data_IF_806864689055
#
_entry.id   IF_806864689055
#
_cell.length_a   1.000
_cell.length_b   1.000
_cell.length_c   1.000
_cell.angle_alpha   90.00
_cell.angle_beta   90.00
_cell.angle_gamma   90.00
#
_symmetry.space_group_name_H-M   'P 1'
#
loop_
_entity.id
_entity.type
_entity.pdbx_description
1 polymer ?
#
# COMPACT_ATOMS: atom_id res chain seq x y z
N UNK A 1 25.58 -3.45 -20.09
CA UNK A 1 24.92 -3.32 -18.23
C UNK A 1 24.71 -4.80 -18.03
N UNK A 2 25.23 -5.56 -16.97
CA UNK A 2 24.80 -6.62 -16.42
C UNK A 2 24.08 -6.32 -14.97
N UNK A 3 23.23 -7.24 -15.37
CA UNK A 3 22.10 -7.11 -14.78
C UNK A 3 22.15 -7.80 -13.02
N UNK A 4 22.33 -6.47 -12.00
CA UNK A 4 22.56 -7.26 -10.84
C UNK A 4 21.11 -6.97 -10.07
N UNK A 5 20.41 -8.06 -11.22
CA UNK A 5 19.12 -8.35 -10.67
C UNK A 5 19.33 -9.62 -11.69
N UNK A 6 20.09 -10.64 -11.84
CA UNK A 6 19.28 -11.84 -12.79
C UNK A 6 18.34 -12.31 -12.42
N UNK A 7 18.16 -12.62 -11.64
CA UNK A 7 16.73 -13.85 -10.98
C UNK A 7 15.62 -12.99 -11.69
N UNK A 8 15.39 -11.51 -11.92
CA UNK A 8 14.06 -10.93 -12.39
C UNK A 8 14.39 -10.81 -14.08
N UNK A 9 15.08 -11.34 -14.79
CA UNK A 9 15.54 -11.85 -16.02
C UNK A 9 13.71 -12.40 -16.40
N UNK A 10 12.61 -11.88 -17.32
CA UNK A 10 11.77 -12.76 -17.39
C UNK A 10 12.25 -13.83 -18.65
N UNK A 11 13.27 -13.75 -19.62
CA UNK A 11 13.66 -14.36 -20.86
C UNK A 11 14.94 -15.58 -20.45
N UNK A 12 15.18 -15.87 -19.08
CA UNK A 12 16.24 -16.70 -18.72
C UNK A 12 16.09 -17.75 -19.09
N UNK A 13 16.93 -17.91 -20.13
CA UNK A 13 17.26 -19.20 -20.96
C UNK A 13 17.36 -20.17 -20.01
N UNK A 14 16.56 -21.52 -19.64
CA UNK A 14 17.33 -22.85 -19.08
C UNK A 14 18.52 -23.35 -20.38
N UNK A 15 19.59 -23.85 -19.35
CA UNK A 15 20.51 -24.37 -20.18
C UNK A 15 20.40 -25.83 -20.60
N UNK A 16 20.90 -26.23 -21.33
CA UNK A 16 21.10 -27.29 -22.36
C UNK A 16 21.30 -28.50 -21.13
N UNK A 17 19.71 -29.43 -21.17
CA UNK A 17 20.16 -30.27 -20.19
C UNK A 17 21.01 -31.37 -20.45
N UNK A 18 21.85 -31.67 -19.88
CA UNK A 18 22.97 -32.36 -19.99
C UNK A 18 23.25 -33.32 -18.65
N UNK A 19 22.95 -34.68 -18.46
CA UNK A 19 23.73 -34.76 -17.27
C UNK A 19 25.35 -35.82 -17.91
N UNK A 20 25.65 -35.78 -16.36
CA UNK A 20 27.44 -36.28 -16.69
C UNK A 20 26.95 -37.79 -15.69
N UNK A 21 28.39 -38.52 -15.81
CA UNK A 21 28.50 -40.20 -14.93
C UNK A 21 29.30 -39.22 -13.64
N UNK A 22 28.48 -39.20 -12.73
CA UNK A 22 29.49 -39.13 -11.60
C UNK A 22 29.55 -40.12 -10.07
N UNK A 23 30.51 -40.01 -9.65
CA UNK A 23 30.62 -41.51 -8.60
C UNK A 23 29.36 -41.68 -7.32
N UNK A 24 29.86 -40.24 -6.39
CA UNK A 24 28.56 -40.51 -5.59
C UNK A 24 27.05 -39.56 -6.19
N UNK A 25 26.41 -40.20 -5.89
CA UNK A 25 24.99 -40.34 -6.08
C UNK A 25 24.26 -39.96 -4.67
N UNK A 26 24.34 -40.22 -3.74
CA UNK A 26 24.02 -40.14 -2.41
C UNK A 26 23.19 -38.71 -1.83
N UNK A 27 23.68 -37.84 -2.33
CA UNK A 27 23.07 -36.24 -1.60
C UNK A 27 21.72 -35.77 -2.76
N UNK A 28 21.96 -36.78 -3.85
CA UNK A 28 20.47 -36.60 -4.94
C UNK A 28 19.34 -36.98 -4.40
N UNK A 29 19.43 -38.33 -3.21
CA UNK A 29 17.64 -38.61 -3.08
C UNK A 29 17.32 -37.09 -1.82
N UNK A 30 18.51 -36.94 -1.20
CA UNK A 30 18.04 -35.47 -0.01
C UNK A 30 17.94 -34.68 -0.95
N UNK A 31 17.79 -34.16 -1.98
CA UNK A 31 17.66 -33.32 -2.96
C UNK A 31 15.96 -33.40 -3.56
N UNK A 32 15.97 -34.66 -4.19
CA UNK A 32 15.02 -35.19 -4.62
C UNK A 32 13.78 -35.04 -3.52
N UNK A 33 13.70 -36.06 -2.38
CA UNK A 33 12.82 -35.73 -1.13
C UNK A 33 12.46 -34.14 -1.42
N UNK A 34 13.25 -33.45 -0.75
CA UNK A 34 13.31 -32.16 -0.54
C UNK A 34 12.40 -31.21 -1.52
N UNK A 35 12.50 -31.34 -3.02
CA UNK A 35 11.76 -30.92 -4.05
C UNK A 35 10.03 -31.73 -4.22
N UNK A 36 10.37 -32.81 -3.27
CA UNK A 36 8.98 -33.57 -3.87
C UNK A 36 7.99 -32.97 -2.76
N UNK A 37 8.83 -32.47 -1.41
CA UNK A 37 8.00 -32.30 -0.49
C UNK A 37 7.68 -30.94 -0.85
N UNK A 38 8.32 -29.33 -1.23
CA UNK A 38 7.61 -28.50 -1.76
C UNK A 38 6.57 -28.74 -3.04
N UNK A 39 6.88 -29.55 -3.88
CA UNK A 39 5.93 -29.75 -4.95
C UNK A 39 4.74 -30.07 -4.09
N UNK A 40 4.23 -30.95 -3.26
CA UNK A 40 3.16 -31.34 -2.31
C UNK A 40 2.69 -29.85 -1.57
N UNK A 41 3.89 -29.14 -0.70
CA UNK A 41 3.55 -28.35 -0.55
C UNK A 41 2.76 -27.13 -1.38
N UNK A 42 2.97 -27.16 -3.05
CA UNK A 42 2.41 -26.12 -3.72
C UNK A 42 0.77 -26.89 -4.08
N UNK A 43 0.73 -28.24 -3.80
CA UNK A 43 -0.42 -28.85 -4.21
C UNK A 43 -1.65 -28.86 -3.00
N UNK A 44 -1.26 -27.94 -1.86
CA UNK A 44 -1.90 -28.03 -0.63
C UNK A 44 -3.39 -26.90 -0.61
N UNK A 45 -4.28 -26.96 -0.16
CA UNK A 45 -5.65 -26.12 -0.38
C UNK A 45 -4.94 -24.93 -0.58
N UNK A 46 -3.85 -23.82 0.58
CA UNK A 46 -3.47 -22.94 0.84
C UNK A 46 -2.86 -22.17 -0.96
N UNK A 47 -2.59 -22.89 -1.31
CA UNK A 47 -1.92 -22.65 -2.85
C UNK A 47 -2.79 -22.70 -3.60
N UNK A 48 -4.05 -23.23 -3.77
CA UNK A 48 -5.41 -22.91 -4.76
C UNK A 48 -6.11 -21.78 -3.69
N UNK A 49 -6.12 -21.55 -2.51
CA UNK A 49 -6.96 -20.52 -1.71
C UNK A 49 -5.98 -19.70 -2.62
N UNK A 50 -5.14 -19.31 -3.33
CA UNK A 50 -3.82 -18.48 -3.52
C UNK A 50 -4.63 -18.01 -4.65
N UNK A 51 -4.45 -18.98 -5.21
CA UNK A 51 -4.88 -19.32 -6.91
C UNK A 51 -5.98 -17.88 -7.34
N UNK A 52 -6.96 -18.60 -6.56
CA UNK A 52 -8.57 -18.28 -6.33
C UNK A 52 -9.09 -16.60 -5.92
N UNK A 53 -7.87 -16.31 -5.29
CA UNK A 53 -7.63 -14.95 -4.48
C UNK A 53 -7.13 -14.21 -5.71
N UNK A 54 -6.42 -14.94 -5.97
CA UNK A 54 -5.52 -13.83 -7.38
C UNK A 54 -6.38 -13.85 -8.58
N UNK A 55 -7.29 -14.58 -8.55
CA UNK A 55 -8.39 -14.46 -9.98
C UNK A 55 -9.55 -13.44 -9.43
N UNK A 56 -9.67 -13.34 -7.93
CA UNK A 56 -10.65 -12.68 -7.35
C UNK A 56 -9.87 -10.95 -7.85
N UNK A 57 -8.86 -10.61 -7.45
CA UNK A 57 -8.04 -9.53 -7.50
C UNK A 57 -8.43 -8.82 -9.23
N UNK A 58 -7.92 -10.27 -9.93
CA UNK A 58 -7.91 -9.92 -11.64
C UNK A 58 -9.55 -9.28 -11.74
N UNK A 59 -10.36 -10.16 -11.40
CA UNK A 59 -12.30 -9.68 -11.77
C UNK A 59 -12.21 -8.04 -11.17
N UNK A 60 -11.90 -8.43 -9.77
CA UNK A 60 -12.32 -6.60 -9.55
C UNK A 60 -11.34 -5.46 -9.58
N UNK A 61 -10.04 -5.95 -10.11
CA UNK A 61 -9.21 -4.97 -10.85
C UNK A 61 -10.21 -4.17 -12.46
N UNK A 62 -11.03 -5.40 -13.03
CA UNK A 62 -11.16 -5.57 -14.54
C UNK A 62 -12.72 -4.53 -14.35
N UNK A 63 -13.77 -5.28 -13.16
CA UNK A 63 -14.57 -4.41 -12.65
C UNK A 63 -14.23 -3.05 -12.73
N UNK A 64 -13.84 -2.28 -12.01
CA UNK A 64 -13.64 -1.21 -11.59
C UNK A 64 -12.47 -0.24 -12.30
N UNK A 65 -12.25 -0.92 -13.33
CA UNK A 65 -10.96 -0.23 -14.22
C UNK A 65 -11.06 1.18 -14.60
N UNK A 66 -12.92 1.45 -15.22
CA UNK A 66 -13.16 2.72 -15.63
C UNK A 66 -12.75 3.97 -13.86
N UNK A 67 -13.75 3.10 -13.02
CA UNK A 67 -13.99 4.38 -12.17
C UNK A 67 -13.10 4.70 -11.32
N UNK A 68 -11.63 3.93 -11.26
CA UNK A 68 -10.76 4.01 -10.78
C UNK A 68 -9.18 3.92 -10.94
N UNK A 69 -9.72 4.27 -12.80
CA UNK A 69 -8.16 4.63 -13.42
C UNK A 69 -6.69 5.55 -12.85
N UNK A 70 -7.60 6.06 -12.28
CA UNK A 70 -6.42 7.86 -11.88
C UNK A 70 -6.27 7.24 -10.29
N UNK A 71 -6.81 6.68 -9.64
CA UNK A 71 -6.66 6.76 -7.86
C UNK A 71 -5.11 5.92 -8.07
N UNK A 72 -4.41 6.45 -7.04
CA UNK A 72 -2.99 5.69 -6.63
C UNK A 72 -3.26 4.67 -6.08
N UNK A 73 -3.89 4.30 -5.50
CA UNK A 73 -4.10 2.66 -4.89
C UNK A 73 -4.50 1.77 -5.31
N UNK A 74 -5.43 2.48 -6.77
CA UNK A 74 -5.82 1.77 -8.09
C UNK A 74 -4.71 1.16 -9.00
N UNK A 75 -3.51 2.32 -9.11
CA UNK A 75 -2.44 1.79 -9.59
C UNK A 75 -1.30 0.77 -8.67
N UNK A 76 -1.85 0.70 -7.41
CA UNK A 76 -0.87 -0.27 -6.72
C UNK A 76 -1.55 -1.89 -6.81
N UNK A 77 -2.89 -1.63 -7.26
CA UNK A 77 -3.80 -2.98 -7.81
C UNK A 77 -2.97 -3.57 -8.79
N UNK A 78 -3.09 -2.81 -10.38
CA UNK A 78 -2.57 -2.60 -11.26
C UNK A 78 -1.10 -3.21 -11.32
N UNK A 79 -0.15 -2.96 -10.14
CA UNK A 79 1.11 -3.07 -10.29
C UNK A 79 1.19 -5.18 -9.34
N UNK A 80 0.55 -4.82 -8.12
CA UNK A 80 0.20 -6.49 -8.20
C UNK A 80 -0.63 -7.60 -8.77
N UNK A 81 -1.78 -7.03 -9.96
CA UNK A 81 -2.07 -7.84 -10.90
C UNK A 81 -0.69 -8.29 -11.88
N UNK A 82 -0.01 -7.63 -12.26
CA UNK A 82 1.03 -7.64 -12.82
C UNK A 82 2.22 -8.32 -12.65
N UNK A 83 1.98 -8.15 -11.17
CA UNK A 83 3.09 -9.34 -10.33
C UNK A 83 2.59 -10.67 -10.32
N UNK A 84 1.19 -11.14 -9.99
CA UNK A 84 0.87 -12.20 -10.31
C UNK A 84 0.46 -12.73 -11.67
N UNK A 85 0.45 -11.95 -12.51
CA UNK A 85 0.68 -12.86 -13.81
C UNK A 85 2.00 -13.25 -13.99
N UNK A 86 2.74 -12.72 -13.74
CA UNK A 86 4.19 -13.13 -13.73
C UNK A 86 4.65 -14.19 -13.11
N UNK A 87 3.88 -14.23 -11.67
CA UNK A 87 4.31 -15.38 -11.18
C UNK A 87 3.49 -16.79 -12.04
N UNK A 88 2.29 -16.65 -12.26
CA UNK A 88 1.54 -17.55 -12.95
C UNK A 88 2.68 -18.21 -14.08
N UNK A 89 3.11 -17.12 -14.96
CA UNK A 89 4.33 -17.59 -16.12
C UNK A 89 5.37 -17.77 -15.72
N UNK A 90 6.30 -18.10 -14.40
CA UNK A 90 7.38 -18.16 -13.90
C UNK A 90 7.54 -19.85 -13.66
N UNK A 91 5.95 -20.51 -13.90
CA UNK A 91 5.77 -21.94 -13.47
C UNK A 91 6.88 -22.94 -12.92
N UNK A 92 7.18 -22.60 -11.71
CA UNK A 92 8.56 -23.57 -11.16
C UNK A 92 7.98 -24.49 -10.69
N UNK A 93 6.84 -25.24 -10.31
CA UNK A 93 6.49 -26.25 -9.98
C UNK A 93 6.74 -27.28 -11.21
N UNK A 94 6.49 -26.56 -12.94
CA UNK A 94 7.22 -27.86 -14.32
C UNK A 94 8.76 -27.80 -13.83
N UNK A 95 9.55 -26.30 -13.68
CA UNK A 95 10.72 -26.28 -13.64
C UNK A 95 11.58 -27.45 -12.90
N UNK A 96 10.49 -27.53 -11.38
CA UNK A 96 11.29 -28.37 -10.85
C UNK A 96 11.27 -29.58 -10.47
N UNK A 97 9.86 -30.20 -11.62
CA UNK A 97 9.50 -31.67 -11.88
C UNK A 97 10.41 -31.64 -12.80
N UNK A 98 10.85 -31.17 -13.86
CA UNK A 98 11.36 -31.45 -14.70
C UNK A 98 13.05 -31.32 -13.98
N UNK A 99 13.69 -30.68 -13.64
CA UNK A 99 14.84 -31.27 -13.01
C UNK A 99 14.83 -32.33 -11.88
N UNK A 100 13.49 -32.50 -11.22
CA UNK A 100 13.47 -33.57 -10.23
C UNK A 100 13.57 -34.73 -11.43
N UNK A 101 13.17 -34.84 -12.18
CA UNK A 101 12.79 -36.07 -12.94
C UNK A 101 14.40 -36.51 -13.98
N UNK A 102 15.24 -35.39 -13.80
CA UNK A 102 16.58 -36.13 -14.21
C UNK A 102 17.68 -35.96 -13.21
N UNK A 103 16.81 -36.49 -11.80
CA UNK A 103 17.93 -37.46 -10.82
C UNK A 103 17.75 -38.83 -10.95
N UNK A 104 18.63 -38.96 -11.04
CA UNK A 104 18.71 -40.71 -10.93
C UNK A 104 17.82 -41.03 -9.95
N UNK A 105 17.17 -42.55 -10.27
CA UNK A 105 16.44 -43.36 -9.38
C UNK A 105 16.63 -44.00 -8.59
N UNK A 106 18.15 -44.46 -9.11
CA UNK A 106 19.35 -45.34 -7.93
C UNK A 106 20.31 -44.19 -7.09
N UNK A 107 20.04 -44.09 -6.06
CA UNK A 107 20.79 -43.10 -5.14
C UNK A 107 22.18 -44.06 -4.05
N UNK A 108 23.16 -44.30 -4.71
CA UNK A 108 24.21 -45.06 -3.55
C UNK A 108 25.58 -44.06 -3.93
N UNK A 109 25.94 -44.55 -2.67
CA UNK A 109 27.65 -44.30 -2.51
C UNK A 109 28.43 -44.79 -3.45
N UNK A 110 28.28 -45.75 -3.47
CA UNK A 110 29.72 -46.62 -4.31
C UNK A 110 28.62 -46.94 -6.12
N UNK A 111 27.65 -47.12 -6.07
CA UNK A 111 27.52 -46.67 -7.65
C UNK A 111 26.93 -45.57 -8.10
N UNK A 112 28.14 -45.31 -9.45
CA UNK A 112 28.04 -44.27 -9.98
C UNK A 112 26.50 -43.46 -11.01
N UNK A 113 26.10 -42.62 -11.08
CA UNK A 113 24.67 -42.57 -11.67
C UNK A 113 25.08 -41.16 -12.37
N UNK A 114 24.23 -40.84 -13.78
CA UNK A 114 23.80 -39.64 -14.42
C UNK A 114 23.40 -38.46 -13.40
N UNK A 115 23.92 -37.70 -13.59
CA UNK A 115 23.43 -36.00 -12.70
C UNK A 115 23.24 -34.92 -13.76
N UNK A 116 22.74 -34.34 -13.24
CA UNK A 116 22.17 -33.15 -14.02
C UNK A 116 23.41 -32.25 -13.46
N UNK A 117 23.91 -31.21 -15.03
CA UNK A 117 24.64 -30.54 -14.45
C UNK A 117 24.57 -29.50 -13.37
N UNK A 118 25.60 -28.81 -12.52
CA UNK A 118 25.84 -27.70 -12.10
C UNK A 118 24.51 -26.65 -12.59
N UNK A 119 25.27 -26.08 -14.06
CA UNK A 119 24.50 -24.94 -14.52
C UNK A 119 22.69 -25.82 -14.69
N UNK A 120 22.18 -26.64 -14.95
CA UNK A 120 20.74 -26.72 -14.64
C UNK A 120 20.55 -26.68 -13.41
N UNK A 121 21.23 -26.74 -12.08
CA UNK A 121 20.87 -27.22 -10.72
C UNK A 121 20.54 -25.24 -10.74
N UNK A 122 21.49 -24.67 -10.54
CA UNK A 122 21.83 -23.13 -10.62
C UNK A 122 21.11 -22.60 -11.39
N UNK A 123 20.30 -22.87 -12.72
CA UNK A 123 18.60 -22.55 -13.39
C UNK A 123 17.50 -22.32 -11.82
N UNK A 124 18.14 -23.93 -11.47
CA UNK A 124 16.39 -23.77 -10.83
C UNK A 124 16.70 -22.94 -9.55
N UNK A 125 17.64 -23.01 -9.26
CA UNK A 125 18.00 -21.78 -8.02
C UNK A 125 17.49 -20.29 -8.29
N UNK A 126 17.59 -19.82 -9.16
CA UNK A 126 17.51 -18.38 -9.87
C UNK A 126 16.31 -18.52 -10.51
N UNK A 127 15.47 -19.79 -10.69
CA UNK A 127 13.81 -19.61 -10.55
C UNK A 127 13.07 -19.61 -9.37
N UNK A 128 13.86 -20.15 -8.28
CA UNK A 128 13.42 -20.58 -7.15
C UNK A 128 13.83 -18.62 -6.45
N UNK A 129 14.87 -17.78 -6.73
CA UNK A 129 15.05 -16.61 -6.14
C UNK A 129 13.69 -15.64 -6.89
N UNK A 130 13.88 -15.93 -8.33
CA UNK A 130 12.37 -15.12 -9.11
C UNK A 130 11.27 -15.47 -8.00
N UNK A 131 10.42 -16.76 -7.83
CA UNK A 131 9.63 -17.09 -7.31
C UNK A 131 9.91 -16.40 -5.91
N UNK A 132 10.47 -16.24 -4.54
CA UNK A 132 10.51 -15.89 -3.99
C UNK A 132 10.32 -14.25 -4.21
N UNK A 133 11.06 -13.12 -4.43
CA UNK A 133 11.24 -12.21 -4.68
C UNK A 133 9.49 -11.73 -5.54
N UNK A 134 8.96 -12.70 -6.68
CA UNK A 134 7.61 -11.79 -6.97
C UNK A 134 7.17 -12.35 -5.63
N UNK A 135 7.19 -13.01 -4.49
CA UNK A 135 6.33 -13.09 -3.55
C UNK A 135 6.27 -11.80 -2.88
N UNK A 136 7.58 -11.65 -2.74
CA UNK A 136 7.74 -10.30 -1.72
C UNK A 136 7.28 -9.47 -2.23
N UNK A 137 6.85 -9.07 -4.12
CA UNK A 137 6.97 -7.85 -4.56
C UNK A 137 5.21 -7.91 -4.32
N UNK A 138 4.73 -8.69 -4.33
CA UNK A 138 3.27 -8.70 -4.25
C UNK A 138 2.79 -8.77 -2.93
N UNK A 139 3.31 -8.81 -1.90
CA UNK A 139 3.14 -8.55 -0.65
C UNK A 139 3.25 -6.90 -0.32
N UNK A 140 4.00 -6.48 -0.88
CA UNK A 140 4.68 -4.79 -1.34
C UNK A 140 3.40 -4.11 -1.75
N UNK A 141 3.01 -4.88 -3.06
CA UNK A 141 2.12 -4.50 -3.60
C UNK A 141 0.64 -4.30 -2.66
N UNK A 142 0.27 -5.11 -2.35
CA UNK A 142 -1.02 -5.15 -1.09
C UNK A 142 -0.68 -4.29 -0.21
N UNK A 143 0.14 -4.30 0.40
CA UNK A 143 0.17 -3.57 1.89
C UNK A 143 0.41 -1.86 1.00
N UNK A 144 1.20 -1.60 -0.24
CA UNK A 144 0.78 -0.37 -0.82
C UNK A 144 -0.92 0.70 -0.83
N UNK A 145 -1.93 -1.12 -1.55
CA UNK A 145 -2.83 -0.58 -1.91
C UNK A 145 -3.77 -0.92 -0.80
N UNK A 146 -3.90 -1.71 0.58
CA UNK A 146 -4.20 -1.80 1.72
C UNK A 146 -4.32 -0.35 2.28
N UNK A 147 -2.90 0.39 2.66
CA UNK A 147 -2.71 1.32 2.95
C UNK A 147 -4.28 2.56 2.56
N UNK A 148 -4.01 2.73 1.13
CA UNK A 148 -5.11 3.61 0.42
C UNK A 148 -6.00 2.91 0.72
N UNK A 149 -6.65 1.93 0.27
CA UNK A 149 -8.17 1.29 0.26
C UNK A 149 -8.46 1.49 1.74
N UNK A 150 -7.90 1.68 2.62
CA UNK A 150 -8.14 1.60 4.25
C UNK A 150 -8.36 2.86 4.27
N UNK A 151 -8.20 3.94 4.10
CA UNK A 151 -7.73 5.85 3.90
C UNK A 151 -9.39 6.08 3.03
N UNK A 152 -9.42 5.35 2.28
CA UNK A 152 -10.69 5.49 1.41
C UNK A 152 -12.03 5.11 2.27
N UNK A 153 -11.73 3.74 2.98
CA UNK A 153 -12.90 3.28 3.71
C UNK A 153 -13.12 4.24 4.83
N UNK A 154 -12.05 4.86 5.21
CA UNK A 154 -12.70 5.75 6.66
C UNK A 154 -13.30 7.24 6.27
N UNK A 155 -13.26 6.98 4.59
CA UNK A 155 -14.39 8.46 3.91
C UNK A 155 -15.33 7.63 3.93
N UNK A 156 -15.77 6.78 4.29
CA UNK A 156 -17.17 6.00 3.88
C UNK A 156 -17.32 5.60 2.11
N UNK A 157 -15.92 6.22 1.14
CA UNK A 157 -16.35 5.79 -0.03
C UNK A 157 -16.40 4.39 -0.36
N UNK A 158 -17.41 4.14 -1.32
CA UNK A 158 -17.31 2.58 -2.39
C UNK A 158 -16.89 1.49 -1.61
N UNK A 159 -17.48 1.66 -0.05
CA UNK A 159 -17.70 0.88 1.20
C UNK A 159 -18.00 -0.68 0.44
N UNK A 160 -18.68 -1.32 0.41
CA UNK A 160 -18.83 -2.56 -0.28
C UNK A 160 -17.56 -3.29 -1.40
N UNK A 161 -16.98 -2.26 -2.35
CA UNK A 161 -15.62 -2.60 -3.04
C UNK A 161 -14.68 -2.40 -2.38
N UNK A 162 -14.43 -1.56 -1.76
CA UNK A 162 -13.25 -1.38 -1.04
C UNK A 162 -13.22 -2.41 0.36
N UNK A 163 -14.19 -2.85 1.27
CA UNK A 163 -14.02 -4.04 2.35
C UNK A 163 -13.74 -4.88 1.08
N UNK A 164 -14.24 -5.43 0.51
CA UNK A 164 -14.08 -6.91 -0.81
C UNK A 164 -12.64 -6.98 -1.00
N UNK A 165 -12.20 -5.88 -1.54
CA UNK A 165 -10.99 -5.56 -2.15
C UNK A 165 -9.81 -5.21 -0.75
N UNK A 166 -10.01 -5.04 0.34
CA UNK A 166 -9.17 -5.15 1.08
C UNK A 166 -9.21 -6.70 1.69
N UNK A 167 -10.12 -7.30 2.02
CA UNK A 167 -10.13 -8.38 2.83
C UNK A 167 -9.30 -9.58 1.33
N UNK A 168 -9.17 -9.40 -0.07
CA UNK A 168 -8.85 -10.27 -0.72
C UNK A 168 -7.41 -9.61 -0.97
N UNK A 169 -6.66 -8.55 -0.82
CA UNK A 169 -5.45 -8.12 -0.38
C UNK A 169 -4.96 -8.41 0.87
N UNK A 170 -5.48 -8.54 1.95
CA UNK A 170 -4.72 -9.47 3.33
C UNK A 170 -4.54 -10.77 3.03
N UNK A 171 -5.90 -11.35 2.54
CA UNK A 171 -6.13 -12.85 2.06
C UNK A 171 -4.92 -13.22 1.54
N UNK A 172 -4.82 -12.41 0.43
CA UNK A 172 -3.12 -12.92 -1.21
C UNK A 172 -1.96 -12.29 -0.29
N UNK A 173 -1.76 -11.20 0.53
CA UNK A 173 -0.72 -11.20 1.25
C UNK A 173 -0.33 -12.16 2.65
N UNK A 174 -1.33 -12.66 3.44
CA UNK A 174 -0.71 -13.44 3.95
C UNK A 174 -0.69 -14.58 2.96
N UNK A 175 -1.25 -15.09 1.87
CA UNK A 175 -0.56 -16.62 1.26
C UNK A 175 0.55 -16.44 0.65
N UNK A 176 0.89 -14.93 0.16
CA UNK A 176 2.10 -14.54 -0.62
C UNK A 176 3.57 -15.19 0.41
N UNK A 177 3.25 -14.27 2.14
CA UNK A 177 4.21 -14.20 2.83
C UNK A 177 4.40 -15.87 3.10
N UNK A 178 3.49 -17.00 3.10
CA UNK A 178 3.67 -18.39 3.48
C UNK A 178 4.61 -19.01 2.41
N UNK A 179 3.54 -18.55 1.13
CA UNK A 179 4.80 -19.37 0.09
C UNK A 179 6.08 -18.62 -0.18
N UNK A 180 6.56 -17.29 -0.44
CA UNK A 180 7.60 -16.98 0.26
C UNK A 180 8.65 -17.63 1.45
N UNK A 181 7.90 -17.82 2.38
CA UNK A 181 8.85 -19.03 3.62
C UNK A 181 9.11 -20.30 3.17
N UNK A 182 8.33 -20.91 2.43
CA UNK A 182 8.08 -22.24 1.92
C UNK A 182 9.04 -22.26 0.88
N UNK A 183 9.98 -21.10 0.08
CA UNK A 183 10.51 -21.00 -1.11
C UNK A 183 11.99 -20.85 -0.48
N UNK A 184 11.79 -20.11 0.40
CA UNK A 184 13.17 -19.45 1.29
C UNK A 184 13.78 -20.95 1.89
N UNK A 185 12.62 -21.70 2.81
CA UNK A 185 13.10 -23.06 3.13
C UNK A 185 13.66 -23.88 2.39
N UNK A 186 13.10 -23.94 1.09
CA UNK A 186 13.46 -25.02 -0.52
C UNK A 186 15.22 -24.55 -0.57
N UNK A 187 14.93 -22.69 -0.55
CA UNK A 187 16.06 -22.34 -1.61
C UNK A 187 17.85 -22.50 -0.74
N UNK A 188 17.09 -22.79 0.89
CA UNK A 188 18.56 -22.61 1.94
C UNK A 188 18.67 -23.99 2.07
N UNK A 189 17.95 -25.53 1.81
CA UNK A 189 18.54 -26.74 1.42
C UNK A 189 18.93 -27.44 0.63
N UNK A 190 18.55 -26.51 -0.67
CA UNK A 190 19.48 -26.85 -2.00
C UNK A 190 20.66 -26.04 -2.48
N UNK A 191 20.61 -25.09 -1.72
CA UNK A 191 22.05 -24.01 -2.31
C UNK A 191 23.42 -24.49 -1.55
N UNK A 192 23.46 -25.60 -0.50
CA UNK A 192 24.48 -25.97 -0.10
C UNK A 192 25.23 -27.16 -0.93
N UNK A 193 23.64 -27.73 -1.43
CA UNK A 193 24.12 -28.75 -2.93
C UNK A 193 25.09 -28.47 -3.72
N UNK A 194 25.22 -27.32 -3.75
CA UNK A 194 25.82 -26.68 -5.14
C UNK A 194 26.80 -27.32 -5.96
N UNK A 195 27.96 -26.92 -4.90
CA UNK A 195 29.40 -27.87 -4.70
C UNK A 195 29.38 -29.64 -5.26
N UNK A 196 28.24 -29.92 -4.88
CA UNK A 196 28.18 -31.67 -5.32
C UNK A 196 28.15 -31.72 -6.90
N UNK A 197 27.33 -31.05 -7.45
CA UNK A 197 27.03 -31.43 -8.79
C UNK A 197 27.82 -31.01 -10.07
N UNK A 198 28.02 -31.53 -10.79
CA UNK A 198 29.66 -31.73 -11.84
C UNK A 198 29.52 -30.58 -12.92
N UNK A 199 30.34 -30.10 -12.82
CA UNK A 199 30.88 -28.69 -13.92
C UNK A 199 31.27 -28.86 -15.03
N UNK A 200 30.60 -28.43 -15.64
CA UNK A 200 31.31 -28.43 -17.25
C UNK A 200 31.93 -27.39 -18.04
N UNK A 201 33.47 -28.12 -18.28
CA UNK A 201 34.45 -26.92 -18.39
C UNK A 201 34.10 -25.68 -19.10
N UNK A 202 33.53 -26.25 -20.43
CA UNK A 202 32.99 -24.97 -21.00
C UNK A 202 31.94 -24.04 -20.91
N UNK A 203 30.75 -24.31 -20.38
CA UNK A 203 29.89 -23.73 -19.96
C UNK A 203 29.89 -23.27 -18.15
N UNK A 204 29.47 -22.11 -18.22
CA UNK A 204 29.19 -21.53 -16.79
C UNK A 204 27.42 -21.14 -17.19
N UNK A 205 26.43 -21.32 -16.30
CA UNK A 205 25.20 -20.44 -16.41
C UNK A 205 25.12 -18.93 -15.74
N UNK A 206 25.84 -19.15 -14.91
CA UNK A 206 26.34 -17.42 -14.02
C UNK A 206 27.81 -16.82 -14.51
N UNK A 207 27.27 -15.62 -14.67
CA UNK A 207 28.69 -15.50 -15.27
C UNK A 207 29.58 -15.06 -14.14
N UNK A 208 30.76 -14.59 -14.18
CA UNK A 208 31.65 -14.37 -12.86
C UNK A 208 31.39 -13.49 -12.16
N UNK A 209 30.45 -12.03 -12.30
CA UNK A 209 30.20 -11.30 -11.70
C UNK A 209 28.85 -11.31 -10.87
N UNK A 210 28.32 -12.82 -10.97
CA UNK A 210 27.08 -12.93 -10.70
C UNK A 210 26.97 -14.08 -9.13
N UNK A 211 26.42 -13.85 -8.55
CA UNK A 211 26.73 -14.69 -7.60
C UNK A 211 25.16 -15.54 -6.40
N UNK A 212 24.90 -16.11 -6.25
CA UNK A 212 23.82 -16.70 -5.80
C UNK A 212 23.75 -16.31 -4.20
N UNK A 213 22.71 -15.51 -3.87
CA UNK A 213 22.64 -15.08 -2.07
C UNK A 213 22.87 -16.82 -1.30
N UNK A 214 23.19 -16.34 0.09
CA UNK A 214 24.27 -17.43 0.74
C UNK A 214 22.23 -18.13 1.21
N UNK A 215 21.89 -17.61 1.59
CA UNK A 215 21.02 -17.87 2.80
C UNK A 215 19.60 -16.80 2.20
N UNK A 216 18.22 -16.98 2.00
CA UNK A 216 17.36 -16.23 2.15
C UNK A 216 16.67 -16.33 3.13
N UNK A 217 16.36 -15.23 3.99
CA UNK A 217 15.66 -15.05 4.64
C UNK A 217 13.91 -14.86 4.65
N UNK A 218 13.32 -15.98 5.19
CA UNK A 218 11.70 -15.83 5.44
C UNK A 218 11.46 -14.52 5.65
N UNK A 219 10.38 -13.65 5.08
CA UNK A 219 9.73 -12.46 4.96
C UNK A 219 8.94 -13.17 6.53
N UNK A 220 10.30 -11.97 7.20
CA UNK A 220 9.34 -11.37 8.85
C UNK A 220 8.05 -11.24 9.03
N UNK A 221 7.40 -12.49 9.60
CA UNK A 221 6.28 -12.38 9.94
C UNK A 221 5.98 -10.69 10.86
N UNK A 222 4.98 -9.82 10.64
CA UNK A 222 5.23 -8.71 11.64
C UNK A 222 4.15 -9.19 12.11
N UNK A 223 4.09 -10.47 13.28
CA UNK A 223 4.01 -10.46 14.47
C UNK A 223 4.52 -9.16 15.19
N UNK A 224 3.36 -7.90 15.26
CA UNK A 224 3.64 -7.12 16.23
C UNK A 224 5.41 -7.24 16.87
N UNK A 225 6.04 -6.21 16.83
CA UNK A 225 7.22 -6.58 17.45
C UNK A 225 6.13 -5.29 18.37
N UNK A 226 6.20 -5.93 19.63
CA UNK A 226 5.98 -5.33 21.17
C UNK A 226 7.55 -4.54 20.84
N UNK A 227 7.45 -2.99 20.34
CA UNK A 227 7.66 -1.96 20.57
C UNK A 227 6.87 -2.53 21.96
N UNK A 228 7.58 -2.32 23.46
CA UNK A 228 7.59 -2.26 24.58
C UNK A 228 7.81 0.02 24.12
N UNK A 229 6.66 0.26 23.79
CA UNK A 229 6.16 1.84 24.08
C UNK A 229 4.72 1.40 24.89
N UNK A 230 4.89 1.89 26.33
CA UNK A 230 3.85 1.64 26.97
C UNK A 230 2.31 2.02 26.79
N UNK A 231 1.42 1.06 26.32
CA UNK A 231 0.21 1.16 25.98
C UNK A 231 -0.56 1.70 27.16
N UNK A 232 -1.05 2.43 27.55
CA UNK A 232 -2.10 2.27 28.62
C UNK A 232 -3.06 1.90 28.31
N UNK A 233 -3.76 1.16 29.20
CA UNK A 233 -4.49 0.29 29.28
C UNK A 233 -6.25 1.05 28.50
N UNK A 234 -6.57 1.27 27.23
CA UNK A 234 -7.86 0.94 26.93
C UNK A 234 -8.54 -0.09 26.87
N UNK A 235 -9.41 -0.14 28.46
CA UNK A 235 -10.38 -0.83 29.00
C UNK A 235 -11.48 0.09 28.41
N UNK A 236 -12.39 -0.77 27.44
CA UNK A 236 -14.02 -0.18 26.96
C UNK A 236 -14.38 0.16 28.29
N UNK A 237 -13.99 1.03 29.03
CA UNK A 237 -15.52 1.71 30.05
C UNK A 237 -16.85 2.44 29.18
N UNK A 238 -17.71 2.19 29.50
CA UNK A 238 -18.95 2.76 28.67
C UNK A 238 -18.86 4.37 29.04
N UNK A 239 -18.22 5.35 28.70
CA UNK A 239 -18.71 6.43 28.76
C UNK A 239 -20.08 7.17 28.62
N UNK A 240 -20.38 7.37 30.19
CA UNK A 240 -22.14 7.73 30.03
C UNK A 240 -22.05 9.21 29.32
N UNK A 241 -22.57 9.34 28.31
CA UNK A 241 -23.35 10.37 27.86
C UNK A 241 -23.65 11.31 28.71
N UNK A 242 -23.34 12.68 29.12
CA UNK A 242 -23.46 13.52 30.09
C UNK A 242 -24.40 14.64 29.08
N UNK A 243 -25.67 14.88 29.18
CA UNK A 243 -26.20 15.69 28.62
C UNK A 243 -25.89 16.92 29.32
N UNK A 244 -26.49 18.09 28.47
CA UNK A 244 -25.97 19.83 28.43
C UNK A 244 -26.68 20.22 29.86
N UNK A 245 -27.39 19.28 30.63
CA UNK A 245 -28.23 19.70 31.80
C UNK A 245 -27.91 19.25 33.47
N UNK A 246 -26.87 18.01 33.34
CA UNK A 246 -25.88 17.83 34.06
C UNK A 246 -24.63 18.54 34.47
N UNK A 247 -23.82 19.18 32.69
CA UNK A 247 -22.83 20.07 33.13
C UNK A 247 -23.37 21.28 34.21
N UNK A 248 -24.53 21.98 33.52
CA UNK A 248 -24.95 22.98 34.76
C UNK A 248 -24.99 22.79 35.95
N UNK A 249 -25.17 21.62 36.44
CA UNK A 249 -25.59 21.10 37.98
C UNK A 249 -24.08 21.03 38.77
N UNK A 250 -23.41 21.10 37.97
CA UNK A 250 -21.73 20.53 38.35
C UNK A 250 -21.14 22.21 38.50
N UNK A 251 -21.31 23.38 36.92
CA UNK A 251 -20.85 24.21 37.40
C UNK A 251 -21.46 24.99 38.84
N UNK A 252 -23.11 24.84 39.03
CA UNK A 252 -23.73 25.37 40.34
C UNK A 252 -22.92 25.03 41.76
N UNK A 253 -22.16 24.10 41.45
CA UNK A 253 -21.90 23.87 43.01
C UNK A 253 -20.48 24.14 43.12
N UNK A 254 -19.33 24.81 42.31
CA UNK A 254 -18.28 25.49 42.73
C UNK A 254 -18.10 27.03 42.95
N UNK A 255 -19.46 27.84 43.23
CA UNK A 255 -18.95 29.05 44.03
C UNK A 255 -19.41 29.83 44.96
N UNK A 256 -18.19 29.52 45.69
CA UNK A 256 -18.03 30.16 46.82
C UNK A 256 -16.89 31.02 46.97
N UNK A 257 -16.95 32.63 46.72
CA UNK A 257 -17.03 33.67 47.11
C UNK A 257 -14.74 33.75 47.11
N UNK A 258 -14.83 34.42 45.85
CA UNK A 258 -13.83 35.49 46.29
C UNK A 258 -13.76 36.59 45.33
N UNK A 259 -14.55 37.82 45.99
CA UNK A 259 -14.12 39.05 45.40
C UNK A 259 -12.88 39.49 44.97
N UNK A 260 -12.50 39.55 43.81
CA UNK A 260 -11.43 40.32 43.19
C UNK A 260 -11.82 41.49 42.17
N UNK A 261 -11.56 42.52 42.85
CA UNK A 261 -11.80 44.01 42.02
C UNK A 261 -10.85 44.27 41.33
N UNK A 262 -11.39 43.72 39.58
CA UNK A 262 -10.30 44.29 38.27
C UNK A 262 -10.97 45.93 38.16
N UNK A 263 -9.91 46.50 38.25
CA UNK A 263 -10.24 48.15 38.02
C UNK A 263 -11.15 48.13 36.59
N UNK A 264 -11.80 49.21 36.63
CA UNK A 264 -12.38 49.19 35.56
C UNK A 264 -12.30 50.49 34.84
N UNK A 265 -11.52 50.47 33.36
CA UNK A 265 -11.83 51.37 32.39
C UNK A 265 -12.30 51.28 31.25
N UNK A 266 -12.78 51.65 30.07
CA UNK A 266 -14.37 51.75 30.33
C UNK A 266 -14.58 51.17 29.26
N UNK A 267 -16.12 50.86 28.80
CA UNK A 267 -17.60 50.25 27.91
C UNK A 267 -16.82 51.33 26.96
N UNK A 268 -16.29 51.59 25.68
CA UNK A 268 -16.64 52.16 24.61
C UNK A 268 -17.49 51.26 23.71
N UNK A 269 -18.69 51.44 23.65
CA UNK A 269 -19.07 51.31 22.38
C UNK A 269 -19.06 50.40 21.46
N UNK A 270 -18.41 49.57 21.06
CA UNK A 270 -17.85 48.79 19.90
C UNK A 270 -19.15 48.68 19.20
N UNK A 271 -20.17 49.53 18.70
CA UNK A 271 -21.39 49.14 17.37
C UNK A 271 -20.39 47.91 16.70
N UNK A 272 -21.38 47.57 16.64
CA UNK A 272 -21.40 46.06 15.45
C UNK A 272 -20.71 46.86 13.80
N UNK A 273 -19.85 45.75 13.50
CA UNK A 273 -19.32 46.59 12.40
C UNK A 273 -20.38 46.59 11.34
N UNK A 274 -21.24 47.78 11.15
CA UNK A 274 -22.12 47.65 9.87
C UNK A 274 -21.20 47.75 8.93
N UNK A 275 -21.18 46.64 7.54
CA UNK A 275 -20.70 46.60 6.23
C UNK A 275 -20.88 48.12 5.13
N UNK A 276 -20.29 48.75 5.03
CA UNK A 276 -20.56 49.36 4.42
C UNK A 276 -20.10 48.96 2.83
N UNK A 277 -20.81 49.83 1.67
CA UNK A 277 -21.18 49.17 0.47
C UNK A 277 -19.75 49.93 -0.28
N UNK A 278 -19.28 50.69 0.10
CA UNK A 278 -18.52 52.01 -0.46
C UNK A 278 -16.92 50.91 -0.80
N UNK A 279 -17.00 49.68 0.50
CA UNK A 279 -15.94 49.24 0.05
C UNK A 279 -15.13 48.16 -0.87
N UNK A 280 -16.65 47.93 -1.76
CA UNK A 280 -16.30 47.34 -2.81
C UNK A 280 -16.39 48.36 -3.88
N UNK A 281 -16.14 49.54 -3.73
CA UNK A 281 -16.58 50.52 -4.84
C UNK A 281 -15.24 50.00 -6.54
N UNK A 282 -14.45 49.16 -6.30
CA UNK A 282 -13.10 49.43 -7.43
C UNK A 282 -12.86 47.72 -7.18
N UNK A 283 -12.85 47.11 -8.40
CA UNK A 283 -12.46 46.14 -8.83
C UNK A 283 -11.01 44.97 -7.73
N UNK A 284 -10.23 46.27 -7.66
CA UNK A 284 -9.10 45.56 -6.82
C UNK A 284 -9.83 45.91 -5.47
N UNK A 285 -10.54 46.48 -4.55
CA UNK A 285 -10.90 46.24 -3.42
C UNK A 285 -11.87 45.32 -2.92
N UNK A 286 -12.59 44.72 -4.42
CA UNK A 286 -13.25 43.42 -3.92
C UNK A 286 -11.76 42.20 -4.30
N UNK A 287 -10.88 42.38 -4.86
CA UNK A 287 -10.07 41.34 -4.66
C UNK A 287 -9.35 40.93 -3.21
N UNK A 288 -8.85 42.55 -2.80
CA UNK A 288 -8.40 42.42 -1.74
C UNK A 288 -9.51 42.42 -0.05
N UNK A 289 -10.47 42.62 -0.59
CA UNK A 289 -12.06 41.84 0.29
C UNK A 289 -11.74 40.30 0.09
N UNK A 290 -11.89 39.98 -0.85
CA UNK A 290 -11.93 38.53 -0.93
C UNK A 290 -10.45 37.33 -0.13
N UNK A 291 -9.56 38.09 -0.52
CA UNK A 291 -8.44 37.56 0.43
C UNK A 291 -8.48 37.44 1.98
N UNK A 292 -8.74 39.17 2.70
CA UNK A 292 -8.86 39.11 3.55
C UNK A 292 -9.82 38.29 4.09
N UNK A 293 -11.41 38.07 3.48
CA UNK A 293 -12.01 37.08 3.76
C UNK A 293 -11.61 35.63 4.14
N UNK A 294 -11.31 35.61 3.14
CA UNK A 294 -10.61 34.21 3.28
C UNK A 294 -9.88 33.82 3.85
N UNK A 295 -8.82 34.36 4.27
CA UNK A 295 -7.80 34.42 5.54
C UNK A 295 -8.71 34.12 6.92
N UNK A 296 -9.81 35.23 6.78
CA UNK A 296 -10.12 35.01 8.23
C UNK A 296 -11.07 34.02 8.53
N UNK A 297 -11.76 33.44 7.37
CA UNK A 297 -12.09 32.11 7.36
C UNK A 297 -11.66 30.78 7.96
N UNK A 298 -10.06 30.81 7.63
CA UNK A 298 -9.61 29.84 8.13
C UNK A 298 -9.46 29.94 9.50
N UNK A 299 -9.52 30.29 10.52
CA UNK A 299 -9.59 30.71 11.66
C UNK A 299 -11.19 30.02 12.26
N UNK A 300 -10.69 28.97 13.28
CA UNK A 300 -11.69 28.14 13.70
C UNK A 300 -11.64 28.65 15.11
N UNK A 301 -13.04 29.46 15.57
CA UNK A 301 -13.87 29.88 14.93
C UNK A 301 -13.26 31.26 14.16
N UNK A 302 -14.21 31.35 13.17
CA UNK A 302 -13.73 32.36 12.50
C UNK A 302 -14.13 34.22 13.27
N UNK A 303 -13.32 35.12 13.30
CA UNK A 303 -13.44 35.97 13.98
C UNK A 303 -14.47 37.13 14.04
N UNK A 304 -14.99 37.73 14.79
CA UNK A 304 -16.53 38.52 14.87
C UNK A 304 -16.01 39.62 13.60
N UNK A 305 -14.68 39.85 13.61
CA UNK A 305 -15.07 40.90 12.43
C UNK A 305 -14.80 40.08 10.54
N UNK A 306 -15.08 38.55 10.90
CA UNK A 306 -15.57 38.10 9.55
C UNK A 306 -16.94 38.58 8.93
N UNK A 307 -16.95 39.56 8.11
CA UNK A 307 -18.18 39.57 7.55
C UNK A 307 -19.38 38.83 7.06
N UNK A 308 -18.21 37.77 6.36
CA UNK A 308 -18.61 36.65 5.52
C UNK A 308 -19.05 35.36 6.38
N UNK A 309 -18.76 35.21 7.37
CA UNK A 309 -18.94 34.65 8.82
C UNK A 309 -20.10 33.87 8.95
N UNK A 310 -21.30 34.45 8.10
CA UNK A 310 -22.75 34.15 8.29
C UNK A 310 -23.12 33.12 7.21
N UNK A 311 -21.86 33.17 5.71
CA UNK A 311 -22.43 32.90 4.83
C UNK A 311 -21.90 31.12 4.44
N UNK A 312 -22.76 29.96 3.99
CA UNK A 312 -22.30 29.11 3.55
C UNK A 312 -20.89 28.80 2.93
N UNK A 313 -20.06 28.23 3.31
CA UNK A 313 -18.79 27.67 2.60
C UNK A 313 -18.82 27.20 1.15
N UNK A 314 -19.82 26.46 0.42
CA UNK A 314 -20.38 26.44 -0.86
C UNK A 314 -20.58 27.68 -1.74
N UNK A 315 -21.32 28.26 -0.83
CA UNK A 315 -21.91 29.46 -1.42
C UNK A 315 -20.50 30.51 -1.64
N UNK A 316 -19.73 30.88 -0.59
CA UNK A 316 -18.78 31.85 -0.10
C UNK A 316 -17.53 31.16 -1.79
N UNK A 317 -17.74 30.10 -1.89
CA UNK A 317 -16.45 29.37 -2.91
C UNK A 317 -17.11 29.54 -3.81
N UNK A 318 -18.41 29.24 -4.73
CA UNK A 318 -19.22 29.66 -5.90
C UNK A 318 -18.47 31.05 -5.81
N UNK A 319 -18.75 32.25 -4.99
CA UNK A 319 -18.95 33.28 -5.68
C UNK A 319 -17.61 33.90 -5.83
N UNK A 320 -16.33 33.47 -5.25
CA UNK A 320 -15.42 33.33 -5.22
C UNK A 320 -14.61 32.80 -6.70
N UNK A 321 -15.78 31.99 -6.99
CA UNK A 321 -15.21 31.20 -8.46
C UNK A 321 -15.77 32.12 -9.95
N UNK A 322 -16.71 32.36 -9.58
CA UNK A 322 -17.92 33.39 -10.52
C UNK A 322 -17.21 34.40 -10.83
N UNK A 323 -16.59 35.35 -9.15
CA UNK A 323 -15.82 36.26 -9.67
C UNK A 323 -14.62 36.56 -10.71
N UNK A 324 -13.68 35.16 -10.23
CA UNK A 324 -12.67 35.48 -11.08
C UNK A 324 -12.61 34.78 -12.63
N UNK A 325 -13.15 34.08 -12.52
CA UNK A 325 -13.85 33.62 -13.84
C UNK A 325 -14.36 34.96 -15.09
N UNK A 326 -15.09 35.71 -14.22
CA UNK A 326 -15.65 37.20 -15.04
C UNK A 326 -14.87 38.14 -15.37
N UNK A 327 -13.97 38.08 -14.29
CA UNK A 327 -13.09 39.14 -14.14
C UNK A 327 -12.04 39.41 -15.26
N UNK A 328 -11.72 38.38 -16.05
CA UNK A 328 -10.52 38.10 -17.26
C UNK A 328 -11.64 38.52 -18.81
N UNK A 329 -12.94 38.59 -18.27
CA UNK A 329 -13.64 38.83 -19.57
C UNK A 329 -14.69 40.07 -19.59
N UNK A 330 -15.11 40.42 -18.36
CA UNK A 330 -16.10 41.83 -17.84
C UNK A 330 -16.06 41.95 -16.83
N UNK A 331 -15.25 42.77 -16.34
CA UNK A 331 -14.64 43.61 -15.14
C UNK A 331 -15.58 44.04 -14.07
N UNK A 332 -16.60 44.73 -14.65
CA UNK A 332 -17.52 45.73 -14.11
C UNK A 332 -18.25 45.01 -14.08
N UNK A 333 -18.76 43.86 -15.09
CA UNK A 333 -19.98 43.02 -14.83
C UNK A 333 -19.76 41.88 -13.68
N UNK A 334 -18.49 41.57 -13.23
CA UNK A 334 -18.03 41.06 -12.10
C UNK A 334 -17.94 41.42 -11.06
N UNK A 335 -18.00 42.39 -10.80
CA UNK A 335 -18.11 43.59 -9.64
C UNK A 335 -19.61 43.81 -9.35
N UNK A 336 -20.42 43.82 -10.06
CA UNK A 336 -21.56 44.04 -10.20
C UNK A 336 -22.20 43.31 -9.74
N UNK A 337 -22.05 41.99 -10.12
CA UNK A 337 -22.71 40.31 -9.56
C UNK A 337 -21.92 39.99 -7.68
N UNK A 338 -21.18 40.35 -7.96
CA UNK A 338 -20.00 39.91 -6.47
C UNK A 338 -20.95 40.95 -5.44
N UNK A 339 -20.80 42.37 -5.99
CA UNK A 339 -21.28 43.48 -4.94
C UNK A 339 -22.58 42.74 -5.03
N UNK A 340 -23.84 42.45 -5.74
CA UNK A 340 -25.11 42.24 -5.49
C UNK A 340 -25.31 40.94 -4.48
N UNK A 341 -24.52 40.38 -4.58
CA UNK A 341 -24.06 39.02 -3.56
C UNK A 341 -23.81 38.77 -2.05
N UNK A 342 -23.24 39.68 -2.48
CA UNK A 342 -22.38 40.11 -0.72
C UNK A 342 -23.00 41.09 0.24
N UNK A 343 -24.18 42.15 -0.82
CA UNK A 343 -24.80 43.02 0.03
C UNK A 343 -26.30 42.27 0.53
N UNK A 344 -26.56 41.03 -0.52
CA UNK A 344 -28.20 40.43 -0.23
C UNK A 344 -27.90 39.30 0.94
N UNK A 345 -26.62 39.04 1.69
CA UNK A 345 -26.14 37.54 1.89
C UNK A 345 -25.73 38.25 3.34
N UNK A 346 -25.31 39.99 3.27
CA UNK A 346 -25.07 40.50 4.88
C UNK A 346 -25.77 41.43 5.11
N UNK A 347 -26.20 42.21 4.22
CA UNK A 347 -27.57 43.08 4.86
C UNK A 347 -29.02 41.73 4.84
#
# INVERSE_FOLDING_TARGET
MENEFFWNDFKLKQPPLVTLLVKDTSFAKNVFVVINRFLQQLSEPDAKDFEETAALIGRLMARRKNSFRNMPGFRSVCKLNAALCRLLRLDLARDLENFRGALPDVCDEDLGGAMPTRSSFEFILVRLLGFYHLHERIRECCLSAAAYFTQLLRNNFFMEFTTLLIAAIAKLSKLSSLQAGKSATLYNKLRPQVANYPQVQKHKFLADNQELPARLEPPMRTNNQTQKDETPDIVLKPKKVVTKVEKAKLVAKSDVGTIIARKGTPVQDAKKPTFNEDVLATVADAQKFIERESQARKLNPPPESCFTRKIAKHEWLAAQTLFQRKLSKEPEKALSIFRRFIVNKIK
#
